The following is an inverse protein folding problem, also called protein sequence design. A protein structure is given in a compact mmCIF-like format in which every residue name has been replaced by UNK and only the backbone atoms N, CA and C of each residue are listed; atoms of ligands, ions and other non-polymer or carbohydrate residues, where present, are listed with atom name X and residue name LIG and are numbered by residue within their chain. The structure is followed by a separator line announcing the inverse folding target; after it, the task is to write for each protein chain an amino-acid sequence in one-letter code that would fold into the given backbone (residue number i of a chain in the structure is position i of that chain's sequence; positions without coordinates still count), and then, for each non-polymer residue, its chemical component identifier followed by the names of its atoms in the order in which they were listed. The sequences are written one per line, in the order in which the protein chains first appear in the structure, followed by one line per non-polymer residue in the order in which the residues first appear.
data_IF_181155296641
#
_entry.id   IF_181155296641
#
_cell.length_a   1.000
_cell.length_b   1.000
_cell.length_c   1.000
_cell.angle_alpha   90.00
_cell.angle_beta   90.00
_cell.angle_gamma   90.00
#
_symmetry.space_group_name_H-M   'P 1'
#
loop_
_entity.id
_entity.type
_entity.pdbx_description
1 polymer ?
#
# COMPACT_ATOMS: atom_id res chain seq x y z
N UNK A 1 13.13 24.68 14.22
CA UNK A 1 11.77 23.79 15.49
C UNK A 1 11.02 23.26 14.27
N UNK A 2 10.29 22.18 15.06
CA UNK A 2 9.10 21.07 14.19
C UNK A 2 8.04 21.69 14.59
N UNK A 3 7.25 21.65 13.33
CA UNK A 3 5.92 21.23 13.94
C UNK A 3 4.80 19.88 14.14
N UNK A 4 4.32 19.87 14.54
CA UNK A 4 3.39 18.48 14.81
C UNK A 4 2.03 18.81 13.84
N UNK A 5 1.16 18.29 13.11
CA UNK A 5 -0.35 18.84 12.71
C UNK A 5 -1.07 17.75 12.30
N UNK A 6 -2.14 17.94 13.15
CA UNK A 6 -3.39 16.35 12.92
C UNK A 6 -4.37 17.03 11.51
N UNK A 7 -4.33 16.26 10.36
CA UNK A 7 -4.82 16.09 9.20
C UNK A 7 -6.28 15.31 9.66
N UNK A 8 -7.54 15.68 9.22
CA UNK A 8 -8.69 15.15 9.21
C UNK A 8 -9.65 15.51 8.57
N UNK A 9 -9.96 14.43 7.10
CA UNK A 9 -10.64 14.64 6.37
C UNK A 9 -12.04 13.63 5.53
N UNK A 10 -12.99 13.79 5.43
CA UNK A 10 -13.62 12.91 4.51
C UNK A 10 -13.69 13.04 3.80
N UNK A 11 -13.14 13.99 2.53
CA UNK A 11 -13.69 14.34 0.87
C UNK A 11 -12.73 15.72 0.70
N UNK A 12 -12.24 16.32 1.06
CA UNK A 12 -10.76 17.34 0.64
C UNK A 12 -9.96 17.36 0.82
N UNK A 13 -9.09 16.78 -0.34
CA UNK A 13 -7.81 16.86 0.11
C UNK A 13 -6.79 17.56 -0.19
N UNK A 14 -6.66 18.64 1.02
CA UNK A 14 -5.86 19.67 0.86
C UNK A 14 -6.01 20.63 2.03
N UNK A 15 -5.00 20.36 2.96
CA UNK A 15 -4.22 21.30 4.05
C UNK A 15 -3.37 22.28 3.41
N UNK A 16 -3.87 23.76 3.71
CA UNK A 16 -3.15 24.88 3.42
C UNK A 16 -2.30 24.84 4.54
N UNK A 17 -1.00 25.33 4.11
CA UNK A 17 -0.04 26.10 5.18
C UNK A 17 0.62 27.12 4.21
N UNK A 18 0.94 28.03 5.27
CA UNK A 18 1.45 29.12 4.39
C UNK A 18 2.45 29.01 4.16
N UNK A 19 2.98 29.48 2.96
CA UNK A 19 4.16 29.29 2.20
C UNK A 19 5.42 29.00 2.80
N UNK A 20 5.82 28.00 2.94
CA UNK A 20 7.04 28.11 4.03
C UNK A 20 8.20 26.82 3.40
N UNK A 21 9.20 27.10 3.57
CA UNK A 21 10.71 26.47 3.44
C UNK A 21 10.56 25.21 3.91
N UNK A 22 9.51 23.80 3.50
CA UNK A 22 9.61 22.55 4.41
C UNK A 22 11.05 22.00 3.57
N UNK A 23 12.09 21.67 4.49
CA UNK A 23 13.17 20.85 4.30
C UNK A 23 12.95 19.54 4.71
N UNK A 24 12.66 19.06 5.72
CA UNK A 24 11.88 18.06 5.85
C UNK A 24 10.45 17.54 6.06
N UNK A 25 10.09 16.60 5.84
CA UNK A 25 8.59 16.03 6.30
C UNK A 25 8.49 14.64 7.28
N UNK A 26 7.56 14.30 7.79
CA UNK A 26 7.39 13.00 8.38
C UNK A 26 5.66 12.73 8.82
N UNK A 27 5.43 11.34 8.41
CA UNK A 27 4.44 10.85 8.75
C UNK A 27 4.45 10.24 10.15
N UNK A 28 3.68 10.96 11.22
CA UNK A 28 3.73 10.55 12.56
C UNK A 28 3.07 9.17 12.75
N UNK A 29 1.95 9.53 12.66
CA UNK A 29 0.72 8.60 12.31
C UNK A 29 -0.21 8.66 11.30
N UNK A 30 -1.22 7.89 11.13
CA UNK A 30 -2.22 7.48 10.26
C UNK A 30 -3.40 6.97 10.82
N UNK A 31 -4.51 7.73 11.00
CA UNK A 31 -5.97 6.67 11.36
C UNK A 31 -7.19 6.44 10.25
N UNK A 32 -8.03 5.45 10.54
CA UNK A 32 -8.98 5.51 9.65
C UNK A 32 -10.39 4.34 9.30
N UNK A 33 -11.71 4.84 9.50
CA UNK A 33 -12.31 3.28 9.54
C UNK A 33 -11.94 2.41 8.58
N UNK A 34 -12.13 1.05 8.91
CA UNK A 34 -12.10 -0.29 7.97
C UNK A 34 -13.06 0.13 7.25
N UNK A 35 -13.54 0.79 6.30
CA UNK A 35 -14.89 0.78 5.43
C UNK A 35 -15.11 1.12 3.89
N UNK A 36 -13.57 -0.10 3.26
CA UNK A 36 -13.27 -0.30 1.96
C UNK A 36 -13.65 -1.33 1.37
N UNK A 37 -14.08 -1.48 0.22
CA UNK A 37 -14.22 -2.41 -0.88
C UNK A 37 -13.31 -3.56 -0.64
N UNK A 38 -14.20 -4.26 0.64
CA UNK A 38 -14.29 -5.54 1.02
C UNK A 38 -14.16 -6.87 0.64
N UNK A 39 -14.99 -6.76 -0.13
CA UNK A 39 -15.92 -8.39 -0.55
C UNK A 39 -15.53 -8.27 -1.86
N UNK A 40 -15.01 -8.88 -2.74
CA UNK A 40 -14.89 -9.32 -4.38
C UNK A 40 -15.29 -10.52 -4.84
N UNK A 41 -16.11 -10.47 -5.87
CA UNK A 41 -17.14 -12.30 -6.35
C UNK A 41 -16.28 -12.95 -6.31
N UNK A 42 -15.90 -13.98 -5.94
CA UNK A 42 -15.01 -15.37 -5.74
C UNK A 42 -13.65 -15.81 -5.41
N UNK A 43 -13.41 -14.38 -4.24
CA UNK A 43 -12.30 -13.94 -3.49
C UNK A 43 -12.23 -14.27 -2.21
N UNK A 44 -13.52 -13.39 -1.50
CA UNK A 44 -13.77 -13.64 -0.22
C UNK A 44 -15.10 -13.42 0.27
N UNK A 45 -16.11 -13.71 -0.69
CA UNK A 45 -17.32 -13.76 -0.62
C UNK A 45 -18.63 -14.76 -0.01
N UNK A 46 -17.98 -16.07 0.35
CA UNK A 46 -18.71 -17.30 0.44
C UNK A 46 -18.18 -17.40 2.13
N UNK A 47 -19.52 -18.31 2.79
CA UNK A 47 -19.41 -18.36 4.26
C UNK A 47 -20.21 -19.94 3.79
N UNK A 48 -19.20 -20.66 4.03
CA UNK A 48 -19.83 -22.62 3.53
C UNK A 48 -20.05 -23.46 5.58
N UNK A 49 -20.99 -23.26 5.29
CA UNK A 49 -21.69 -23.90 6.52
C UNK A 49 -22.38 -25.04 6.34
N UNK A 50 -23.07 -25.69 7.90
CA UNK A 50 -23.81 -27.30 7.46
C UNK A 50 -24.71 -26.92 8.91
N UNK A 51 -26.08 -27.57 8.79
CA UNK A 51 -26.75 -27.75 9.84
C UNK A 51 -26.64 -29.40 10.36
N UNK A 52 -27.52 -29.26 11.60
CA UNK A 52 -26.93 -30.57 12.33
C UNK A 52 -28.12 -31.15 11.71
N UNK A 53 -27.82 -32.60 11.29
CA UNK A 53 -28.74 -33.18 10.58
C UNK A 53 -28.85 -33.38 9.08
N UNK A 54 -27.96 -32.56 8.71
CA UNK A 54 -28.04 -32.25 7.47
C UNK A 54 -26.75 -32.38 7.05
N UNK A 55 -26.24 -33.38 6.00
CA UNK A 55 -24.68 -33.63 4.83
C UNK A 55 -24.54 -32.62 4.33
N UNK A 56 -25.31 -31.80 4.02
CA UNK A 56 -25.51 -30.62 2.83
C UNK A 56 -24.58 -29.71 3.22
N UNK A 57 -23.71 -29.07 1.89
CA UNK A 57 -22.84 -27.84 2.89
C UNK A 57 -23.46 -26.74 1.74
N UNK A 58 -23.72 -25.72 2.71
CA UNK A 58 -24.65 -24.70 2.35
C UNK A 58 -23.28 -23.68 2.31
N UNK A 59 -23.66 -22.86 0.70
CA UNK A 59 -22.73 -21.78 0.82
C UNK A 59 -23.88 -20.67 0.47
N UNK A 60 -23.58 -19.81 1.83
CA UNK A 60 -24.15 -17.99 2.09
C UNK A 60 -23.09 -17.13 1.09
N UNK A 61 -23.23 -16.71 -0.07
CA UNK A 61 -23.05 -15.89 -0.59
C UNK A 61 -22.86 -14.07 -0.24
N UNK A 62 -22.40 -13.51 0.11
CA UNK A 62 -22.14 -12.14 0.17
C UNK A 62 -21.98 -11.30 -1.04
N UNK A 63 -22.83 -10.33 -0.87
CA UNK A 63 -23.29 -9.30 -2.41
C UNK A 63 -21.66 -9.08 -2.14
N UNK A 64 -21.05 -8.54 -3.44
CA UNK A 64 -19.78 -7.80 -4.06
C UNK A 64 -20.12 -6.39 -3.45
N UNK A 65 -18.81 -5.84 -2.63
CA UNK A 65 -18.89 -4.14 -2.45
C UNK A 65 -18.46 -3.81 -1.34
N UNK A 66 -18.48 -2.05 -0.65
CA UNK A 66 -17.78 -1.99 0.55
C UNK A 66 -18.64 -2.40 1.92
N UNK A 67 -18.15 -3.10 2.86
CA UNK A 67 -18.83 -3.57 4.15
C UNK A 67 -18.17 -2.35 5.58
N UNK A 68 -18.84 -2.16 6.28
CA UNK A 68 -18.45 -1.68 7.28
C UNK A 68 -18.53 -2.53 8.31
N UNK A 69 -17.73 -2.16 9.81
CA UNK A 69 -18.67 -2.90 11.16
C UNK A 69 -19.85 -2.77 11.62
N UNK A 70 -20.62 -2.04 10.95
CA UNK A 70 -22.64 -1.62 11.20
C UNK A 70 -23.31 -2.59 10.47
N UNK A 71 -22.52 -2.31 8.98
CA UNK A 71 -23.68 -3.59 7.84
C UNK A 71 -23.01 -4.90 7.88
N UNK A 72 -21.66 -5.17 7.80
CA UNK A 72 -21.04 -6.37 7.41
C UNK A 72 -21.96 -7.92 8.00
N UNK A 73 -22.25 -7.55 9.51
CA UNK A 73 -22.84 -8.51 10.74
C UNK A 73 -24.61 -8.86 9.67
N UNK A 74 -24.97 -8.06 9.43
CA UNK A 74 -26.43 -8.21 9.00
C UNK A 74 -26.64 -8.45 7.18
N UNK A 75 -25.15 -8.50 6.49
CA UNK A 75 -25.06 -8.88 5.28
C UNK A 75 -24.86 -10.74 5.89
N UNK A 76 -24.22 -10.62 6.21
CA UNK A 76 -23.94 -12.48 6.72
C UNK A 76 -24.81 -12.66 7.29
N UNK A 77 -25.96 -12.20 8.54
CA UNK A 77 -27.48 -13.12 8.38
C UNK A 77 -28.13 -13.04 7.60
N UNK A 78 -28.27 -12.14 6.45
CA UNK A 78 -28.86 -12.28 5.62
C UNK A 78 -28.80 -13.42 4.25
N UNK A 79 -27.02 -13.49 4.17
CA UNK A 79 -26.76 -14.33 3.13
C UNK A 79 -26.87 -15.97 3.92
N UNK A 80 -26.86 -16.13 4.95
CA UNK A 80 -27.01 -16.98 5.27
C UNK A 80 -28.22 -17.84 5.83
N UNK A 81 -29.42 -16.99 6.30
CA UNK A 81 -30.82 -16.76 6.16
C UNK A 81 -31.21 -17.15 4.82
N UNK A 82 -30.71 -16.71 3.39
CA UNK A 82 -31.48 -17.07 2.51
C UNK A 82 -31.24 -18.35 1.57
N UNK A 83 -29.71 -19.47 2.37
CA UNK A 83 -29.58 -20.63 1.82
C UNK A 83 -29.53 -21.17 3.24
N UNK A 84 -29.82 -21.20 3.99
CA UNK A 84 -30.62 -22.34 5.54
C UNK A 84 -31.50 -22.42 5.68
N UNK A 85 -32.03 -23.40 6.72
CA UNK A 85 -33.29 -23.72 7.01
C UNK A 85 -34.05 -22.99 7.93
N UNK A 86 -33.19 -21.71 8.70
CA UNK A 86 -33.20 -21.42 9.75
C UNK A 86 -33.03 -19.65 9.71
N UNK A 87 -33.17 -18.91 10.76
CA UNK A 87 -32.60 -17.69 10.53
C UNK A 87 -31.06 -17.79 11.23
N UNK A 88 -30.52 -16.95 10.73
CA UNK A 88 -29.26 -16.69 11.84
C UNK A 88 -29.08 -14.90 12.07
N UNK A 89 -28.31 -14.80 13.07
CA UNK A 89 -28.38 -13.40 13.72
C UNK A 89 -26.65 -13.61 14.16
N UNK A 90 -26.10 -12.10 13.65
CA UNK A 90 -24.36 -12.69 13.54
C UNK A 90 -24.29 -10.61 14.12
N UNK A 91 -23.67 -10.57 15.43
CA UNK A 91 -23.68 -9.20 15.78
C UNK A 91 -22.40 -9.17 16.34
N UNK A 92 -21.47 -8.20 16.22
CA UNK A 92 -20.00 -7.91 16.30
C UNK A 92 -20.22 -6.41 17.67
N UNK A 93 -18.85 -7.64 17.95
CA UNK A 93 -18.74 -6.88 19.54
C UNK A 93 -18.11 -5.96 19.47
N UNK A 94 -17.81 -4.53 19.63
CA UNK A 94 -16.90 -3.10 19.49
C UNK A 94 -15.63 -3.72 20.83
N UNK A 95 -16.33 -3.92 21.77
CA UNK A 95 -15.18 -4.21 22.27
C UNK A 95 -14.20 -5.23 22.32
N UNK A 96 -14.46 -6.37 22.13
CA UNK A 96 -13.79 -7.48 21.61
C UNK A 96 -13.47 -7.75 20.16
N UNK A 97 -13.52 -6.66 19.18
CA UNK A 97 -13.72 -6.71 17.76
C UNK A 97 -14.56 -8.23 17.25
N UNK A 98 -14.87 -8.73 18.06
CA UNK A 98 -15.31 -10.04 17.33
C UNK A 98 -16.69 -10.19 17.03
N UNK A 99 -16.98 -11.16 15.56
CA UNK A 99 -18.32 -11.49 15.20
C UNK A 99 -18.83 -12.53 16.36
N UNK A 100 -20.17 -12.64 16.26
CA UNK A 100 -21.15 -13.74 17.36
C UNK A 100 -21.61 -14.15 15.93
N UNK A 101 -22.09 -15.37 15.60
CA UNK A 101 -23.29 -16.32 14.46
C UNK A 101 -24.09 -16.69 15.80
N UNK A 102 -24.95 -16.57 15.80
CA UNK A 102 -26.23 -17.71 16.24
C UNK A 102 -27.50 -18.21 15.45
N UNK A 103 -27.84 -19.14 15.83
CA UNK A 103 -28.88 -19.64 15.45
C UNK A 103 -30.03 -20.23 16.28
N UNK A 104 -31.37 -19.93 16.25
CA UNK A 104 -32.34 -20.53 17.64
C UNK A 104 -32.79 -21.73 17.46
N UNK A 105 -32.83 -22.05 16.31
CA UNK A 105 -33.64 -23.72 15.96
C UNK A 105 -32.49 -24.56 16.09
N UNK A 106 -31.91 -25.10 15.33
CA UNK A 106 -30.74 -26.13 15.08
C UNK A 106 -29.50 -25.44 15.09
N UNK A 107 -28.26 -26.24 15.53
CA UNK A 107 -26.88 -26.29 15.71
C UNK A 107 -26.62 -25.97 13.97
N UNK A 108 -25.49 -25.23 13.85
CA UNK A 108 -24.98 -25.74 13.01
C UNK A 108 -23.27 -25.30 12.93
N UNK A 109 -22.63 -25.21 11.90
CA UNK A 109 -20.99 -24.96 11.83
C UNK A 109 -20.77 -24.45 11.24
N UNK A 110 -19.78 -23.16 10.44
CA UNK A 110 -18.80 -22.45 9.68
C UNK A 110 -17.53 -23.62 9.28
N UNK A 111 -18.30 -23.72 8.06
CA UNK A 111 -16.36 -24.76 7.63
C UNK A 111 -15.31 -23.75 7.14
N UNK A 112 -14.59 -24.69 7.22
CA UNK A 112 -13.12 -24.12 6.87
C UNK A 112 -12.70 -23.51 5.39
N UNK A 113 -11.88 -22.58 5.64
CA UNK A 113 -11.59 -22.68 3.80
C UNK A 113 -11.40 -23.90 3.01
N UNK A 114 -10.37 -24.41 3.03
CA UNK A 114 -10.68 -25.85 2.56
C UNK A 114 -12.04 -25.98 1.85
N UNK A 115 -13.13 -26.07 2.77
CA UNK A 115 -14.23 -26.62 2.44
C UNK A 115 -15.35 -25.66 2.12
N UNK A 116 -14.54 -24.34 1.24
CA UNK A 116 -15.85 -23.50 0.45
C UNK A 116 -15.62 -21.92 1.11
N UNK A 117 -15.65 -21.78 2.31
CA UNK A 117 -15.53 -20.66 3.10
C UNK A 117 -14.32 -19.59 2.55
N UNK A 118 -14.41 -18.71 1.94
CA UNK A 118 -13.41 -17.77 1.25
C UNK A 118 -13.51 -16.43 1.85
N UNK A 119 -14.62 -16.05 2.96
CA UNK A 119 -14.37 -14.69 3.78
C UNK A 119 -14.17 -15.36 4.90
N UNK A 120 -13.46 -15.87 5.24
CA UNK A 120 -12.64 -16.46 6.93
C UNK A 120 -12.10 -15.66 7.75
N UNK A 121 -11.27 -14.90 6.79
CA UNK A 121 -10.66 -13.30 7.01
C UNK A 121 -11.72 -12.49 7.45
N UNK A 122 -12.90 -12.38 7.17
CA UNK A 122 -13.73 -11.50 7.08
C UNK A 122 -14.42 -11.37 8.48
N UNK A 123 -14.71 -13.22 8.39
CA UNK A 123 -15.10 -13.60 9.69
C UNK A 123 -14.73 -13.38 10.92
N UNK A 124 -13.28 -13.08 11.00
CA UNK A 124 -12.24 -13.71 12.04
C UNK A 124 -12.32 -15.11 12.46
N UNK A 125 -12.36 -15.56 11.30
CA UNK A 125 -12.14 -17.47 10.96
C UNK A 125 -10.61 -17.86 11.03
N UNK A 126 -10.01 -18.76 11.49
CA UNK A 126 -9.32 -19.43 10.62
C UNK A 126 -9.22 -20.31 9.25
N UNK A 127 -8.51 -20.35 8.34
CA UNK A 127 -9.04 -20.73 7.03
C UNK A 127 -8.25 -22.18 7.35
N UNK A 128 -8.09 -22.62 8.29
CA UNK A 128 -7.58 -24.11 8.64
C UNK A 128 -8.27 -24.84 9.69
N UNK A 129 -9.71 -24.29 10.06
CA UNK A 129 -10.30 -24.46 11.36
C UNK A 129 -11.57 -24.25 11.23
N UNK A 130 -12.87 -25.33 11.04
CA UNK A 130 -14.36 -25.12 11.65
C UNK A 130 -14.72 -24.97 12.56
N UNK A 131 -15.63 -24.39 12.74
CA UNK A 131 -16.78 -24.02 14.47
C UNK A 131 -16.75 -25.66 14.53
N UNK A 132 -16.81 -25.97 15.44
CA UNK A 132 -17.84 -26.98 16.18
C UNK A 132 -18.95 -27.00 15.94
N UNK A 133 -19.81 -28.01 16.29
CA UNK A 133 -21.22 -27.74 16.15
C UNK A 133 -21.71 -27.33 17.39
N UNK A 134 -22.91 -26.53 16.77
CA UNK A 134 -23.69 -25.83 18.20
C UNK A 134 -24.87 -24.60 17.60
N UNK A 135 -25.22 -23.62 18.75
CA UNK A 135 -26.09 -22.65 18.16
C UNK A 135 -25.80 -21.20 18.06
N UNK A 136 -24.64 -21.24 19.30
CA UNK A 136 -24.01 -19.57 18.85
C UNK A 136 -22.53 -19.76 18.89
N UNK A 137 -21.92 -19.30 17.68
CA UNK A 137 -20.24 -18.90 17.84
C UNK A 137 -19.59 -18.03 18.22
N UNK A 138 -18.77 -17.45 18.73
CA UNK A 138 -17.99 -16.17 19.18
C UNK A 138 -16.54 -16.72 18.09
N UNK A 139 -16.19 -15.76 17.09
CA UNK A 139 -14.93 -16.13 16.55
C UNK A 139 -13.75 -16.12 17.43
N UNK A 140 -12.91 -16.83 16.95
CA UNK A 140 -11.38 -16.54 17.44
C UNK A 140 -10.96 -15.91 17.52
N UNK A 141 -11.01 -15.30 16.33
CA UNK A 141 -9.88 -13.68 15.74
C UNK A 141 -11.10 -12.74 15.49
N UNK A 142 -10.53 -11.85 15.82
CA UNK A 142 -10.98 -10.32 15.49
C UNK A 142 -11.80 -10.29 14.19
N UNK A 143 -12.72 -9.84 13.79
CA UNK A 143 -13.31 -9.44 12.37
C UNK A 143 -11.85 -8.66 11.46
N UNK A 144 -11.70 -9.04 10.39
CA UNK A 144 -11.06 -8.18 9.80
C UNK A 144 -11.29 -7.84 8.52
N UNK A 145 -12.10 -6.71 8.33
CA UNK A 145 -12.93 -5.69 7.07
C UNK A 145 -11.53 -5.22 6.23
N UNK A 146 -10.22 -5.42 6.56
CA UNK A 146 -9.22 -4.90 5.54
C UNK A 146 -8.95 -5.67 4.52
N UNK A 147 -8.40 -5.07 2.91
CA UNK A 147 -8.78 -6.25 1.81
C UNK A 147 -7.23 -6.40 2.25
N UNK A 148 -7.16 -7.85 1.69
CA UNK A 148 -5.48 -8.53 1.30
C UNK A 148 -4.91 -7.61 1.24
N UNK A 149 -4.44 -6.51 1.13
CA UNK A 149 -3.19 -5.83 0.24
C UNK A 149 -3.48 -4.57 1.22
N UNK A 150 -2.28 -3.93 1.28
CA UNK A 150 -1.48 -2.85 1.88
C UNK A 150 -1.91 -1.51 0.98
N UNK A 151 -2.13 -0.42 1.89
CA UNK A 151 -2.83 0.40 1.52
C UNK A 151 -1.57 1.66 1.23
N UNK A 152 -1.70 2.46 0.05
CA UNK A 152 -0.46 3.69 0.16
C UNK A 152 -0.98 4.70 0.71
N UNK A 153 -0.46 5.78 1.80
CA UNK A 153 -0.56 6.73 1.67
C UNK A 153 0.52 7.54 0.93
N UNK A 154 -0.37 8.65 -0.14
CA UNK A 154 0.40 9.74 -1.14
C UNK A 154 0.18 10.77 -0.35
N UNK A 155 0.89 11.96 -1.69
CA UNK A 155 0.73 13.09 -1.39
C UNK A 155 1.50 13.61 -2.56
N UNK A 156 1.05 14.90 -2.73
CA UNK A 156 1.69 15.96 -3.24
C UNK A 156 3.18 16.24 -3.27
N UNK A 157 3.45 16.05 -2.51
CA UNK A 157 4.56 16.95 -1.58
C UNK A 157 5.85 15.39 -2.20
N UNK A 158 6.88 16.38 -2.86
CA UNK A 158 8.18 15.45 -3.39
C UNK A 158 9.11 15.85 -2.38
N UNK A 159 9.52 14.22 -2.17
CA UNK A 159 10.31 13.72 -1.12
C UNK A 159 11.47 13.08 -1.85
N UNK A 160 12.45 13.00 -1.22
CA UNK A 160 13.96 12.64 -1.52
C UNK A 160 13.89 11.24 -1.79
N UNK A 161 14.14 10.33 -1.67
CA UNK A 161 14.14 8.59 -1.47
C UNK A 161 12.37 7.93 -2.24
N UNK A 162 11.55 8.71 -2.28
CA UNK A 162 10.54 8.61 -2.54
C UNK A 162 10.16 7.61 -3.84
N UNK A 163 9.50 6.41 -3.14
CA UNK A 163 8.76 5.63 -4.79
C UNK A 163 7.92 6.43 -5.43
N UNK A 164 8.25 6.69 -6.75
CA UNK A 164 6.65 7.30 -7.41
C UNK A 164 5.86 5.73 -7.71
N UNK A 165 5.28 6.26 -7.52
CA UNK A 165 4.22 4.98 -8.69
C UNK A 165 4.35 5.71 -10.03
N UNK A 166 4.64 5.01 -11.10
CA UNK A 166 5.42 5.52 -12.24
C UNK A 166 4.11 5.21 -13.23
N UNK A 167 2.87 4.27 -12.42
CA UNK A 167 1.48 4.10 -13.89
C UNK A 167 0.52 5.22 -13.41
N UNK A 168 0.76 6.02 -12.30
CA UNK A 168 -0.02 7.31 -12.15
C UNK A 168 -0.20 7.80 -12.39
N UNK A 169 -1.33 8.62 -13.81
CA UNK A 169 -1.42 9.60 -14.82
C UNK A 169 -1.18 10.77 -14.70
N UNK A 170 -1.38 11.30 -13.45
CA UNK A 170 -1.53 12.58 -12.83
C UNK A 170 -0.77 12.70 -11.45
N UNK A 171 -0.20 14.09 -11.84
CA UNK A 171 0.87 14.82 -11.07
C UNK A 171 1.52 14.07 -9.77
N UNK A 172 2.95 14.02 -9.94
CA UNK A 172 4.15 13.20 -8.98
C UNK A 172 3.33 13.06 -7.58
N UNK A 173 2.65 11.62 -7.38
CA UNK A 173 2.03 11.73 -6.33
C UNK A 173 3.31 10.82 -5.20
N UNK A 174 4.24 11.36 -4.33
CA UNK A 174 4.83 10.58 -3.65
C UNK A 174 4.46 9.38 -2.81
N UNK A 175 4.88 8.35 -2.29
CA UNK A 175 4.33 6.86 -1.44
C UNK A 175 4.78 7.40 -0.57
N UNK A 176 3.89 8.03 0.54
CA UNK A 176 4.98 8.49 2.19
C UNK A 176 5.16 6.86 2.49
N UNK A 177 4.24 6.45 2.74
CA UNK A 177 4.02 5.00 3.56
C UNK A 177 3.61 4.05 3.14
N UNK A 178 3.70 2.71 3.19
CA UNK A 178 2.75 1.70 2.74
C UNK A 178 2.14 0.90 4.44
N UNK A 179 0.76 1.59 4.45
CA UNK A 179 -0.11 0.78 5.63
C UNK A 179 -0.72 -0.59 4.94
N UNK A 180 0.08 -1.51 5.57
CA UNK A 180 -0.36 -3.15 5.60
C UNK A 180 -1.37 -2.71 6.98
N UNK A 181 -3.04 -3.24 6.97
CA UNK A 181 -3.67 -3.36 7.72
C UNK A 181 -3.55 -4.26 8.87
N UNK A 182 -2.64 -4.27 9.75
CA UNK A 182 -2.68 -5.44 10.52
C UNK A 182 -3.92 -5.61 11.67
N UNK A 183 -4.60 -4.07 11.66
CA UNK A 183 -6.11 -4.06 12.68
C UNK A 183 -7.19 -4.90 12.25
N UNK A 184 -6.94 -5.78 12.75
CA UNK A 184 -8.28 -6.89 13.23
C UNK A 184 -9.08 -5.40 14.14
N UNK A 185 -10.07 -5.62 13.40
CA UNK A 185 -10.90 -4.81 14.21
C UNK A 185 -11.57 -3.76 13.17
N UNK A 186 -12.46 -2.22 13.80
CA UNK A 186 -13.09 -1.39 12.84
C UNK A 186 -11.78 0.32 12.73
N UNK A 187 -11.14 0.13 13.05
CA UNK A 187 -9.87 1.42 12.94
C UNK A 187 -8.82 0.94 12.73
N UNK A 188 -8.29 0.93 11.01
CA UNK A 188 -6.74 0.79 10.82
C UNK A 188 -5.87 2.06 11.62
N UNK A 189 -4.87 1.66 12.14
CA UNK A 189 -4.19 2.93 12.56
C UNK A 189 -2.71 2.18 12.41
N UNK A 190 -1.53 3.14 11.84
CA UNK A 190 -0.68 3.28 11.56
C UNK A 190 0.55 4.05 12.12
N UNK A 191 1.83 3.48 12.21
CA UNK A 191 2.48 4.79 13.20
C UNK A 191 3.57 4.69 12.27
N UNK A 192 4.94 5.67 12.56
CA UNK A 192 5.94 5.78 12.49
C UNK A 192 6.72 5.64 13.16
N UNK A 193 8.18 4.99 13.35
CA UNK A 193 9.18 5.39 14.27
C UNK A 193 9.87 5.50 13.08
N UNK A 194 10.47 5.22 11.73
CA UNK A 194 10.87 5.89 10.90
C UNK A 194 11.52 7.22 11.03
N UNK A 195 12.59 8.05 10.01
CA UNK A 195 13.45 8.61 9.94
C UNK A 195 12.39 9.82 9.48
N UNK A 196 12.98 11.18 9.46
CA UNK A 196 12.18 12.63 8.47
C UNK A 196 12.84 11.75 7.18
N UNK A 197 11.97 12.93 6.08
CA UNK A 197 12.25 12.33 4.40
C UNK A 197 12.39 13.59 4.10
N UNK A 198 13.51 13.85 3.47
CA UNK A 198 13.79 15.53 2.69
C UNK A 198 12.57 15.92 1.69
N UNK A 199 12.46 17.33 1.60
CA UNK A 199 11.59 17.54 0.69
C UNK A 199 12.77 18.56 -0.49
N UNK A 200 12.55 18.32 -1.36
CA UNK A 200 12.94 18.53 -2.63
C UNK A 200 13.16 19.85 -2.94
N UNK A 201 11.48 20.82 -2.70
CA UNK A 201 11.19 21.90 -3.22
C UNK A 201 9.92 22.59 -2.15
N UNK A 202 9.44 23.65 -2.10
CA UNK A 202 8.85 24.65 -1.30
C UNK A 202 7.88 23.96 -1.21
N UNK A 203 6.57 23.85 -0.41
CA UNK A 203 5.48 23.33 0.27
C UNK A 203 4.25 24.41 0.41
N UNK A 204 3.42 24.41 -0.43
CA UNK A 204 2.60 25.33 0.05
C UNK A 204 1.20 24.94 0.20
N UNK A 205 1.19 23.83 0.08
CA UNK A 205 -0.56 22.84 0.05
C UNK A 205 -0.22 21.54 0.40
N UNK A 206 -0.34 20.95 0.98
CA UNK A 206 -0.27 19.31 1.37
C UNK A 206 -1.72 18.45 1.11
N UNK A 207 -1.57 17.79 0.35
CA UNK A 207 -2.47 16.71 -0.32
C UNK A 207 -2.44 15.15 0.44
N UNK A 208 -3.14 14.07 0.33
CA UNK A 208 -3.27 13.23 1.24
C UNK A 208 -4.24 12.45 0.55
N UNK A 209 -4.06 10.93 -0.11
CA UNK A 209 -4.96 10.13 -0.37
C UNK A 209 -4.05 8.46 -0.48
N UNK A 210 -5.08 7.90 -0.14
CA UNK A 210 -4.98 6.35 0.14
C UNK A 210 -5.34 5.74 -1.19
N UNK A 211 -4.32 5.06 -1.62
CA UNK A 211 -4.19 4.24 -2.74
C UNK A 211 -4.13 2.88 -2.24
N UNK A 212 -5.14 1.64 -3.20
CA UNK A 212 -4.89 0.54 -2.97
C UNK A 212 -3.95 0.16 -3.39
N UNK A 213 -2.73 -0.50 -3.03
CA UNK A 213 -1.87 -1.04 -4.03
C UNK A 213 -2.29 -2.28 -4.90
N UNK A 214 -3.33 -2.38 -4.61
CA UNK A 214 -3.18 -4.14 -5.43
C UNK A 214 -4.03 -3.48 -6.70
N UNK A 215 -4.98 -2.31 -6.65
CA UNK A 215 -5.89 -1.92 -7.83
C UNK A 215 -5.20 -0.55 -8.32
N UNK A 216 -4.27 0.02 -7.73
CA UNK A 216 -3.48 1.27 -8.00
C UNK A 216 -5.01 2.63 -7.44
N UNK A 217 -6.65 2.02 -7.51
CA UNK A 217 -7.18 3.22 -7.56
C UNK A 217 -7.36 3.40 -6.26
N UNK A 218 -7.80 4.87 -6.09
CA UNK A 218 -7.96 5.57 -4.67
C UNK A 218 -8.71 4.71 -4.11
N UNK A 219 -9.03 5.03 -2.82
CA UNK A 219 -9.80 4.38 -1.54
C UNK A 219 -10.46 5.50 -1.13
N UNK A 220 -12.23 4.61 -1.48
CA UNK A 220 -12.77 5.90 -1.19
C UNK A 220 -13.49 5.42 0.43
N UNK A 221 -13.30 6.31 1.38
CA UNK A 221 -12.91 6.39 2.44
C UNK A 221 -14.72 6.92 3.01
N UNK A 222 -15.66 6.13 3.60
CA UNK A 222 -16.70 6.54 4.09
C UNK A 222 -16.67 7.40 5.49
N UNK A 223 -15.56 7.20 6.06
CA UNK A 223 -15.01 8.03 7.54
C UNK A 223 -13.87 8.90 6.92
N UNK A 224 -13.34 9.66 7.84
CA UNK A 224 -12.30 10.69 7.96
C UNK A 224 -10.89 9.89 8.05
N UNK A 225 -10.53 10.24 7.21
CA UNK A 225 -8.77 9.99 6.94
C UNK A 225 -7.97 10.90 8.16
N UNK A 226 -7.29 10.41 9.46
CA UNK A 226 -6.59 11.19 10.18
C UNK A 226 -5.41 11.03 9.84
N UNK A 227 -4.73 12.03 9.93
CA UNK A 227 -2.77 11.87 9.05
C UNK A 227 -2.39 12.92 10.46
N UNK A 228 -1.47 12.32 11.13
CA UNK A 228 -0.33 13.03 11.81
C UNK A 228 0.86 13.38 11.19
N UNK A 229 1.54 14.70 11.09
CA UNK A 229 2.90 14.59 10.19
C UNK A 229 3.71 15.81 10.99
N UNK A 230 5.09 15.48 11.29
CA UNK A 230 5.44 16.86 11.18
C UNK A 230 6.42 17.43 10.52
N UNK A 231 6.48 18.56 10.17
CA UNK A 231 7.29 19.44 9.38
C UNK A 231 8.53 20.48 9.97
N UNK A 232 9.80 20.21 9.61
CA UNK A 232 10.96 21.43 9.85
C UNK A 232 10.78 21.69 8.47
N UNK A 233 11.95 23.25 9.09
CA UNK A 233 12.39 24.25 7.97
C UNK A 233 13.87 24.14 8.02
N UNK A 234 14.14 23.43 9.52
CA UNK A 234 15.83 23.02 9.36
C UNK A 234 16.13 21.66 9.44
N UNK A 235 16.78 21.38 8.47
CA UNK A 235 17.45 19.79 8.80
C UNK A 235 18.59 19.66 9.46
N UNK A 236 18.73 20.72 10.04
CA UNK A 236 20.40 20.51 11.18
C UNK A 236 19.34 20.86 12.65
N UNK A 237 17.98 21.06 13.28
CA UNK A 237 17.08 20.46 14.34
C UNK A 237 17.21 18.91 14.31
N UNK A 238 16.78 18.11 13.36
CA UNK A 238 16.51 16.72 13.10
C UNK A 238 17.92 15.97 13.85
N UNK A 239 19.17 16.61 13.78
CA UNK A 239 20.42 16.05 14.80
C UNK A 239 19.77 16.04 16.47
N UNK A 240 19.11 16.49 16.78
CA UNK A 240 18.21 16.41 18.19
C UNK A 240 17.50 15.76 18.50
N UNK A 241 16.83 15.18 17.54
CA UNK A 241 15.72 13.84 18.01
C UNK A 241 15.75 13.23 18.61
N UNK A 242 15.42 12.89 19.80
CA UNK A 242 15.56 11.44 20.59
C UNK A 242 14.48 10.50 19.86
N UNK A 243 15.80 9.45 19.71
CA UNK A 243 15.76 8.38 18.63
C UNK A 243 14.59 7.00 19.01
N UNK A 244 13.84 7.63 20.55
CA UNK A 244 13.08 6.58 20.69
C UNK A 244 12.25 6.93 22.02
N UNK A 245 11.39 8.30 21.93
CA UNK A 245 10.51 8.20 22.99
C UNK A 245 9.14 7.59 22.26
N UNK A 246 8.83 6.42 22.93
CA UNK A 246 7.52 5.57 23.01
C UNK A 246 6.29 6.32 23.39
N UNK A 247 5.66 6.89 22.47
CA UNK A 247 4.79 7.37 22.89
C UNK A 247 3.95 7.15 24.24
N UNK A 248 4.49 7.62 25.30
CA UNK A 248 3.41 7.35 26.23
C UNK A 248 2.44 8.23 26.22
N UNK A 249 1.16 7.55 25.80
CA UNK A 249 -0.31 8.04 26.23
C UNK A 249 0.02 8.81 27.22
N UNK A 250 -0.29 10.20 27.13
CA UNK A 250 -0.46 10.93 28.56
C UNK A 250 -1.85 10.25 28.95
N UNK A 251 -1.64 10.22 30.35
CA UNK A 251 -3.23 9.98 31.32
C UNK A 251 -4.19 10.57 30.76
N UNK A 252 -5.08 10.14 30.16
CA UNK A 252 -6.42 10.76 30.14
C UNK A 252 -6.53 11.00 31.22
N UNK A 253 -6.63 12.42 32.14
CA UNK A 253 -7.43 13.03 33.23
C UNK A 253 -8.51 12.50 33.10
N UNK A 254 -8.28 11.74 34.96
CA UNK A 254 -9.63 11.05 35.32
C UNK A 254 -10.93 12.00 34.88
N UNK A 255 -11.68 11.69 34.15
CA UNK A 255 -13.67 12.05 33.38
C UNK A 255 -14.00 11.89 35.46
N UNK A 256 -14.72 13.06 36.08
CA UNK A 256 -15.56 12.76 37.10
C UNK A 256 -16.25 11.50 37.38
N UNK A 257 -15.87 10.95 38.38
CA UNK A 257 -16.26 10.10 39.45
C UNK A 257 -18.51 9.94 38.66
N UNK A 258 -18.52 9.23 37.73
CA UNK A 258 -20.33 9.07 38.23
C UNK A 258 -20.74 8.19 39.71
N UNK A 259 -21.23 9.22 40.05
CA UNK A 259 -21.73 8.92 41.35
C UNK A 259 -21.89 7.14 41.78
N UNK A 260 -21.44 6.11 42.46
CA UNK A 260 -21.59 4.98 42.81
C UNK A 260 -22.94 4.50 42.48
N UNK A 261 -23.42 3.43 41.96
CA UNK A 261 -24.83 2.74 41.88
C UNK A 261 -23.84 1.44 42.54
N UNK A 262 -24.89 1.25 43.76
CA UNK A 262 -25.12 0.02 44.49
C UNK A 262 -24.71 -1.16 43.93
N UNK A 263 -23.77 -1.90 43.89
CA UNK A 263 -23.47 -3.48 43.09
C UNK A 263 -23.36 -4.11 43.76
N UNK A 264 -24.73 -4.88 44.36
CA UNK A 264 -24.08 -6.17 45.53
C UNK A 264 -22.56 -7.10 45.23
N UNK A 265 -22.13 -7.38 46.25
CA UNK A 265 -20.79 -7.86 46.92
C UNK A 265 -21.19 -9.62 46.23
N UNK A 266 -20.04 -9.91 45.38
CA UNK A 266 -20.03 -11.11 44.78
C UNK A 266 -18.42 -10.90 45.01
N UNK A 267 -17.92 -11.02 46.51
CA UNK A 267 -16.52 -11.50 46.42
C UNK A 267 -15.95 -13.31 46.04
N UNK A 268 -15.57 -12.91 45.01
CA UNK A 268 -14.73 -14.20 44.14
C UNK A 268 -13.48 -14.11 44.56
N UNK A 269 -12.08 -14.08 45.51
CA UNK A 269 -11.22 -14.17 45.72
C UNK A 269 -10.16 -14.22 44.67
N UNK A 270 -9.61 -13.70 43.85
CA UNK A 270 -8.40 -14.44 42.47
C UNK A 270 -7.52 -14.92 42.60
N UNK A 271 -7.36 -16.26 42.14
CA UNK A 271 -6.63 -17.37 42.70
C UNK A 271 -4.91 -17.07 42.80
N UNK A 272 -4.41 -17.52 44.01
CA UNK A 272 -3.10 -17.23 44.06
C UNK A 272 -2.32 -17.87 42.97
N UNK A 273 -1.33 -17.34 42.06
CA UNK A 273 -0.37 -17.82 41.63
C UNK A 273 0.73 -18.64 41.89
N UNK A 274 0.98 -19.83 41.57
CA UNK A 274 1.66 -20.99 41.78
C UNK A 274 2.93 -20.16 41.27
N UNK A 275 4.31 -19.77 42.68
CA UNK A 275 5.39 -19.64 42.15
C UNK A 275 6.10 -20.72 41.05
N UNK A 276 6.83 -20.10 39.77
CA UNK A 276 7.06 -20.95 38.84
C UNK A 276 8.39 -22.34 39.33
N UNK A 277 8.45 -23.47 38.70
CA UNK A 277 9.44 -24.42 39.10
C UNK A 277 10.68 -23.98 38.75
N UNK A 278 12.00 -24.42 39.23
CA UNK A 278 13.31 -23.82 38.56
C UNK A 278 13.41 -24.57 37.00
N UNK A 279 12.45 -25.78 36.58
CA UNK A 279 12.70 -26.46 35.48
C UNK A 279 11.79 -25.41 34.56
N UNK A 280 10.76 -24.71 35.17
CA UNK A 280 10.10 -23.79 33.60
C UNK A 280 10.85 -22.57 33.38
N UNK A 281 11.95 -21.87 34.52
CA UNK A 281 12.59 -20.91 34.33
C UNK A 281 14.03 -21.37 33.81
N UNK A 282 14.39 -22.47 33.60
CA UNK A 282 15.38 -23.22 32.66
C UNK A 282 15.02 -23.52 31.49
N UNK A 283 13.71 -24.17 31.12
CA UNK A 283 13.33 -24.14 29.56
C UNK A 283 13.26 -22.99 28.96
N UNK A 284 12.68 -21.85 30.00
CA UNK A 284 12.33 -20.62 29.44
C UNK A 284 13.57 -19.80 28.71
N UNK A 285 14.46 -19.71 29.92
CA UNK A 285 15.52 -19.54 29.33
C UNK A 285 16.59 -19.93 28.22
N UNK A 286 16.51 -21.18 28.15
CA UNK A 286 16.83 -21.83 26.62
C UNK A 286 16.33 -21.48 25.76
N UNK A 287 14.98 -21.28 25.62
CA UNK A 287 13.58 -21.06 24.76
C UNK A 287 14.23 -19.87 24.00
N UNK A 288 14.84 -18.46 24.94
CA UNK A 288 15.00 -17.22 24.97
C UNK A 288 16.49 -17.42 23.97
N UNK A 289 17.71 -18.06 24.75
CA UNK A 289 18.70 -18.12 24.08
C UNK A 289 18.37 -18.67 22.38
N UNK A 290 17.54 -19.51 22.44
CA UNK A 290 17.84 -20.09 20.66
C UNK A 290 16.84 -19.06 20.11
N UNK A 291 15.68 -18.53 20.79
CA UNK A 291 15.60 -17.80 19.73
C UNK A 291 16.61 -16.08 19.44
N UNK A 292 17.28 -15.97 20.17
CA UNK A 292 18.24 -14.81 19.91
C UNK A 292 19.21 -15.50 19.05
N UNK A 293 19.63 -16.85 18.96
CA UNK A 293 20.37 -17.04 18.25
C UNK A 293 19.92 -17.19 16.75
N UNK A 294 18.77 -17.46 16.73
CA UNK A 294 18.18 -17.73 15.43
C UNK A 294 17.65 -16.24 14.84
N UNK A 295 17.51 -15.29 15.58
CA UNK A 295 17.20 -13.72 15.14
C UNK A 295 18.70 -13.20 14.70
N UNK A 296 19.83 -13.56 14.79
CA UNK A 296 21.14 -13.37 14.71
C UNK A 296 21.55 -13.67 13.56
N UNK A 297 20.96 -14.84 13.23
CA UNK A 297 21.18 -16.13 11.93
C UNK A 297 20.36 -15.41 10.77
N UNK A 298 19.42 -14.90 11.31
CA UNK A 298 18.26 -14.44 10.04
C UNK A 298 18.49 -12.85 10.07
N UNK A 299 19.59 -12.10 10.92
CA UNK A 299 19.67 -11.03 10.30
C UNK A 299 21.54 -10.96 9.70
N UNK A 300 22.05 -12.11 9.90
CA UNK A 300 23.00 -12.44 9.32
C UNK A 300 22.72 -12.89 7.70
N UNK A 301 21.90 -13.13 7.70
CA UNK A 301 21.27 -13.83 5.79
C UNK A 301 20.38 -12.98 5.50
N UNK A 302 19.78 -11.82 6.07
CA UNK A 302 19.38 -11.02 5.28
C UNK A 302 20.20 -9.68 4.95
N UNK A 303 21.02 -9.60 5.89
CA UNK A 303 22.68 -8.75 5.33
C UNK A 303 23.41 -9.19 4.30
N UNK A 304 23.46 -10.68 4.31
CA UNK A 304 23.80 -11.36 2.97
C UNK A 304 22.93 -10.71 1.56
N UNK A 305 22.09 -10.79 2.04
CA UNK A 305 20.80 -11.16 0.81
C UNK A 305 20.86 -9.59 0.35
N UNK A 306 21.43 -8.65 0.91
CA UNK A 306 20.96 -6.77 0.50
C UNK A 306 22.54 -6.92 -0.06
N UNK A 307 23.35 -7.71 0.49
CA UNK A 307 24.74 -7.69 -0.52
C UNK A 307 24.55 -7.57 -1.42
N UNK A 308 24.08 -9.48 -2.01
CA UNK A 308 23.85 -9.68 -3.48
C UNK A 308 22.97 -8.74 -4.31
N UNK A 309 21.76 -8.29 -3.69
CA UNK A 309 20.95 -7.44 -4.57
C UNK A 309 22.14 -6.23 -4.76
N UNK A 310 22.58 -5.41 -3.98
CA UNK A 310 23.74 -4.58 -4.02
C UNK A 310 24.19 -4.38 -5.29
N UNK A 311 25.28 -5.73 -5.44
CA UNK A 311 26.10 -5.77 -6.24
C UNK A 311 25.40 -6.22 -7.54
N UNK A 312 23.82 -6.98 -7.83
CA UNK A 312 23.46 -7.43 -8.87
C UNK A 312 23.07 -5.97 -9.57
N UNK A 313 22.24 -4.59 -8.54
CA UNK A 313 22.47 -3.47 -9.37
C UNK A 313 23.21 -3.27 -9.66
N UNK A 314 24.36 -3.20 -9.70
CA UNK A 314 25.34 -2.55 -9.51
C UNK A 314 25.88 -2.89 -11.09
N UNK A 315 25.83 -3.84 -11.05
CA UNK A 315 26.10 -4.89 -12.58
C UNK A 315 25.41 -4.50 -13.66
N UNK A 316 23.98 -4.72 -13.36
CA UNK A 316 23.05 -3.85 -14.30
C UNK A 316 23.28 -2.31 -14.51
N UNK A 317 23.56 -1.46 -13.81
CA UNK A 317 24.06 -0.47 -14.05
C UNK A 317 24.72 0.27 -15.01
N UNK A 318 25.88 -0.86 -14.59
CA UNK A 318 27.36 -0.67 -15.40
C UNK A 318 26.90 -1.51 -16.19
N UNK A 319 25.69 -2.12 -16.98
CA UNK A 319 25.31 -2.94 -18.46
C UNK A 319 24.98 -2.11 -18.91
N UNK A 320 23.86 -1.55 -18.49
CA UNK A 320 23.14 0.29 -18.53
C UNK A 320 24.33 0.91 -19.67
N UNK A 321 24.94 1.76 -18.76
CA UNK A 321 25.85 2.77 -19.59
C UNK A 321 26.96 2.15 -20.33
N UNK A 322 27.37 1.04 -20.15
CA UNK A 322 28.33 0.20 -21.35
C UNK A 322 27.17 0.40 -22.90
N UNK A 323 25.65 0.33 -22.98
CA UNK A 323 24.86 0.12 -24.08
C UNK A 323 24.49 1.52 -24.27
N UNK A 324 24.09 2.66 -23.78
CA UNK A 324 24.42 3.70 -24.07
C UNK A 324 25.37 4.17 -24.68
N UNK A 325 26.88 4.15 -23.92
CA UNK A 325 27.79 4.36 -24.97
C UNK A 325 28.28 3.90 -26.39
N UNK A 326 27.69 2.52 -26.44
CA UNK A 326 27.85 1.45 -27.54
C UNK A 326 26.47 2.63 -28.54
N UNK A 327 25.56 2.91 -28.27
CA UNK A 327 24.63 3.50 -28.99
C UNK A 327 25.07 5.03 -29.12
N UNK A 328 25.88 5.70 -28.21
CA UNK A 328 26.53 7.08 -28.59
C UNK A 328 27.50 7.03 -29.80
N UNK A 329 28.49 5.61 -29.56
CA UNK A 329 29.09 5.33 -30.80
C UNK A 329 28.67 5.22 -32.06
N UNK A 330 27.89 4.89 -32.09
CA UNK A 330 27.16 3.66 -33.45
C UNK A 330 26.75 5.18 -33.67
N UNK A 331 25.75 6.16 -33.24
CA UNK A 331 25.43 7.26 -33.91
C UNK A 331 26.39 8.57 -34.35
N UNK A 332 27.52 8.25 -33.56
CA UNK A 332 28.54 9.27 -34.23
C UNK A 332 29.31 9.04 -35.14
N UNK A 333 29.22 7.01 -35.54
CA UNK A 333 29.84 6.85 -36.64
C UNK A 333 29.17 6.83 -38.19
N UNK A 334 27.55 6.76 -37.45
CA UNK A 334 26.69 7.00 -38.94
C UNK A 334 26.54 8.39 -39.20
N UNK A 335 26.73 9.98 -38.14
CA UNK A 335 26.41 10.53 -38.77
C UNK A 335 28.35 11.01 -39.07
N UNK A 336 29.09 10.90 -39.15
CA UNK A 336 30.31 10.41 -39.83
C UNK A 336 30.24 10.10 -41.30
N UNK A 337 29.69 9.07 -41.25
CA UNK A 337 29.49 8.06 -42.59
C UNK A 337 28.53 9.33 -43.47
N UNK A 338 27.14 9.65 -42.92
CA UNK A 338 26.56 10.85 -43.69
C UNK A 338 27.49 12.12 -44.27
N UNK A 339 27.93 12.68 -43.34
CA UNK A 339 29.11 13.98 -43.97
C UNK A 339 30.06 13.49 -44.72
N UNK A 340 30.64 12.24 -44.89
CA UNK A 340 31.20 11.88 -45.55
C UNK A 340 30.57 11.64 -47.21
N UNK A 341 29.24 11.29 -47.74
CA UNK A 341 28.61 11.06 -48.41
C UNK A 341 28.30 12.47 -48.83
N UNK A 342 27.76 13.27 -48.17
CA UNK A 342 27.37 14.74 -48.21
C UNK A 342 28.42 15.51 -49.22
N UNK A 343 29.45 15.37 -49.23
CA UNK A 343 30.71 16.21 -49.45
C UNK A 343 31.36 15.26 -50.91
N UNK A 344 31.04 13.82 -50.88
CA UNK A 344 31.24 12.74 -52.34
C UNK A 344 30.13 13.42 -53.42
N UNK A 345 28.69 14.20 -52.75
CA UNK A 345 27.86 14.83 -53.79
C UNK A 345 28.31 15.88 -54.20
N UNK A 346 28.88 16.71 -53.64
CA UNK A 346 28.98 18.09 -53.95
C UNK A 346 30.52 18.12 -54.50
N UNK A 347 31.22 17.17 -54.48
CA UNK A 347 32.45 17.39 -55.65
C UNK A 347 32.47 16.98 -57.01
N UNK A 348 30.83 16.26 -57.23
CA UNK A 348 30.59 15.47 -58.33
C UNK A 348 30.06 16.71 -59.76
N UNK A 349 29.47 17.50 -58.65
CA UNK A 349 29.14 18.74 -59.88
C UNK A 349 29.67 20.05 -60.03
N UNK A 350 30.90 20.65 -59.80
CA UNK A 350 32.08 21.29 -60.54
C UNK A 350 32.20 21.24 -61.68
N UNK A 351 31.64 22.11 -62.40
CA UNK A 351 32.12 22.15 -63.69
C UNK A 351 33.33 22.88 -64.79
N UNK A 352 34.54 21.86 -64.92
CA UNK A 352 35.68 22.20 -65.14
C UNK A 352 35.78 23.55 -66.42
N UNK A 353 35.26 24.72 -66.14
CA UNK A 353 35.20 25.60 -66.85
C UNK A 353 35.64 27.33 -66.57
N UNK A 354 37.28 27.33 -66.76
CA UNK A 354 37.40 28.27 -67.26
C UNK A 354 37.99 29.94 -66.12
N UNK A 355 39.03 29.90 -65.71
CA UNK A 355 39.87 31.21 -65.35
C UNK A 355 39.01 32.40 -66.01
N UNK A 356 39.01 33.20 -64.99
CA UNK A 356 38.72 34.79 -65.60
C UNK A 356 38.99 35.64 -64.27
N UNK A 357 40.25 36.48 -64.30
CA UNK A 357 40.74 37.57 -63.64
C UNK A 357 39.28 38.63 -62.73
N UNK A 358 39.40 39.17 -61.69
CA UNK A 358 38.97 40.20 -60.89
C UNK A 358 37.61 40.71 -60.99
N UNK A 359 37.22 40.93 -59.43
CA UNK A 359 36.87 42.20 -58.88
C UNK A 359 36.26 42.10 -57.72
N UNK A 360 36.67 42.34 -56.63
CA UNK A 360 36.16 43.35 -56.00
C UNK A 360 34.78 43.28 -55.22
N UNK A 361 34.70 43.43 -54.18
CA UNK A 361 33.99 44.29 -53.08
C UNK A 361 32.90 44.15 -53.16
N UNK A 362 31.89 43.16 -52.58
CA UNK A 362 30.71 43.26 -51.58
C UNK A 362 30.50 42.83 -50.46
N UNK A 363 31.00 43.23 -49.29
CA UNK A 363 30.84 43.26 -47.53
C UNK A 363 29.37 42.76 -47.45
N UNK A 364 28.19 42.14 -47.59
CA UNK A 364 27.24 41.72 -46.69
C UNK A 364 27.35 40.87 -45.07
N UNK A 365 26.79 41.94 -44.09
CA UNK A 365 26.39 41.25 -43.20
C UNK A 365 25.42 40.21 -43.14
N UNK A 366 25.41 39.27 -42.54
CA UNK A 366 24.64 38.39 -42.29
C UNK A 366 24.41 38.45 -40.50
N UNK A 367 22.79 39.06 -40.78
CA UNK A 367 22.49 39.25 -38.78
C UNK A 367 22.06 38.15 -38.93
N UNK A 368 22.31 36.58 -37.07
CA UNK A 368 21.58 35.55 -37.08
C UNK A 368 20.14 36.39 -36.67
N UNK A 369 19.03 35.65 -37.65
CA UNK A 369 17.80 35.75 -36.82
C UNK A 369 17.46 34.50 -36.89
N UNK A 370 17.37 34.30 -36.02
CA UNK A 370 16.64 32.75 -35.24
C UNK A 370 15.01 32.48 -35.82
N UNK A 371 14.57 31.97 -36.47
CA UNK A 371 12.95 31.63 -36.32
C UNK A 371 12.57 30.31 -36.03
N UNK A 372 11.72 29.77 -35.12
CA UNK A 372 11.14 29.32 -35.25
C UNK A 372 10.26 28.22 -36.04
N UNK A 373 10.39 27.10 -36.64
CA UNK A 373 9.09 26.55 -37.01
C UNK A 373 8.07 25.54 -36.65
N UNK A 374 7.30 26.01 -35.97
CA UNK A 374 5.89 25.00 -35.40
C UNK A 374 5.47 24.57 -37.20
N UNK A 375 4.74 23.19 -36.86
CA UNK A 375 3.76 23.11 -37.37
C UNK A 375 4.03 22.55 -39.15
N UNK A 376 4.15 21.19 -39.27
CA UNK A 376 2.60 20.68 -40.49
C UNK A 376 2.22 18.97 -40.47
N UNK A 377 1.26 19.27 -40.82
CA UNK A 377 0.96 17.27 -40.96
C UNK A 377 0.88 17.07 -42.58
N UNK A 378 0.91 15.58 -42.51
CA UNK A 378 0.88 15.25 -43.73
C UNK A 378 0.31 13.51 -43.54
N UNK A 379 -0.55 13.01 -42.84
CA UNK A 379 -1.31 11.43 -43.38
C UNK A 379 -0.57 10.16 -43.96
N UNK A 380 -1.01 9.18 -43.15
CA UNK A 380 -1.16 7.99 -43.73
C UNK A 380 0.05 6.93 -44.41
N UNK A 381 -0.38 5.05 -44.04
CA UNK A 381 -1.66 4.77 -44.44
C UNK A 381 -2.21 3.56 -43.46
N UNK A 382 -3.50 3.54 -43.23
CA UNK A 382 -3.81 2.36 -42.87
C UNK A 382 -3.51 0.70 -43.33
N UNK A 383 -3.16 0.37 -42.59
CA UNK A 383 -3.27 -1.38 -42.75
C UNK A 383 -3.88 -2.20 -41.87
N UNK A 384 -5.08 -2.95 -42.73
CA UNK A 384 -6.14 -3.58 -42.12
C UNK A 384 -5.66 -4.96 -42.64
N UNK A 385 -6.15 -5.63 -41.31
CA UNK A 385 -6.34 -7.34 -41.77
C UNK A 385 -5.21 -7.77 -40.45
N UNK A 386 -5.92 -8.99 -39.61
CA UNK A 386 -6.71 -9.26 -39.29
C UNK A 386 -6.68 -10.25 -38.29
N UNK A 387 -7.75 -11.11 -37.37
CA UNK A 387 -7.51 -11.44 -35.94
C UNK A 387 -7.31 -12.72 -36.08
N UNK A 388 -6.48 -13.24 -34.92
CA UNK A 388 -6.04 -14.29 -34.78
C UNK A 388 -5.24 -14.03 -32.94
N UNK A 389 -5.22 -14.78 -32.25
CA UNK A 389 -5.44 -16.41 -31.94
C UNK A 389 -5.99 -16.51 -30.35
N UNK A 390 -6.47 -17.14 -29.67
CA UNK A 390 -6.58 -17.75 -28.59
C UNK A 390 -5.28 -18.35 -27.92
N UNK A 391 -4.68 -17.62 -26.54
CA UNK A 391 -3.91 -18.28 -25.67
C UNK A 391 -3.97 -18.17 -24.82
N UNK A 392 -4.04 -19.06 -23.75
CA UNK A 392 -3.66 -19.20 -22.48
C UNK A 392 -2.88 -18.60 -21.67
N UNK A 393 -2.81 -18.01 -20.50
CA UNK A 393 -2.09 -18.20 -19.47
C UNK A 393 -2.91 -17.56 -17.77
N UNK A 394 -2.77 -18.84 -17.04
CA UNK A 394 -1.59 -19.84 -16.77
C UNK A 394 -1.23 -19.36 -15.86
N UNK A 395 -1.54 -19.73 -14.41
CA UNK A 395 -1.35 -19.19 -13.14
C UNK A 395 0.00 -18.98 -12.77
N UNK A 396 0.33 -17.59 -12.18
CA UNK A 396 1.53 -17.77 -11.12
C UNK A 396 1.36 -16.98 -9.90
N UNK A 397 1.08 -18.05 -8.87
CA UNK A 397 1.10 -17.61 -7.85
C UNK A 397 1.13 -18.77 -7.10
N UNK A 398 2.15 -19.67 -6.61
CA UNK A 398 1.89 -20.72 -5.95
C UNK A 398 3.52 -20.62 -5.47
N UNK A 399 3.55 -20.11 -3.70
CA UNK A 399 4.37 -20.69 -3.07
C UNK A 399 3.45 -19.73 -1.60
#
# INVERSE_FOLDING_TARGET
MYSEITYCSLKRKSYSIPPREVEAFKILDVSFLQDTDLINSGVNDQVAFAEAGSSTVLNAKLSPGSYTVANFPQAVDAAMTAVGTQSYVATYNPITKRLTISAPTKDFKILEGSRGTTAYQLLGMSRWAETGPGKTFLMKNKMNLSGSYPLLLCSNIQVQGARFLSDYNDSASSVLCSITPDSNGDVITWSNSGEFMLVGEPVSKIEFSLIDSYTGNEVSLSSPLTVRFAITDDVSDLGNYPKDQGMETDPVAPSPEPAPVPLAENTQSAPEKRPRTEGQINNQKMATAKRAENLRKMQEERALREAEAAEITRLEEAKRILQEAKKKKQHEAALRKAKRMAKQTTDADVPRGKRAKRAKDCQVVFDDEEEDADALHAMAPQLDQTPSREDNYGGIFGY
#
